data_IF_102358154487
#
_entry.id   IF_102358154487
#
_cell.length_a   1.000
_cell.length_b   1.000
_cell.length_c   1.000
_cell.angle_alpha   90.00
_cell.angle_beta   90.00
_cell.angle_gamma   90.00
#
_symmetry.space_group_name_H-M   'P 1'
#
loop_
_entity.id
_entity.type
_entity.pdbx_description
1 polymer ?
#
# COMPACT_ATOMS: atom_id res chain seq x y z
N UNK A 1 -2.03 -6.57 25.96
CA UNK A 1 -2.40 -4.90 26.09
C UNK A 1 -0.88 -3.99 27.50
N UNK A 2 -0.89 -3.02 26.56
CA UNK A 2 0.37 -2.20 26.59
C UNK A 2 0.23 -1.87 28.14
N UNK A 3 1.21 -2.22 29.02
CA UNK A 3 1.61 -0.85 30.48
C UNK A 3 1.74 0.43 30.23
N UNK A 4 0.74 1.14 30.92
CA UNK A 4 1.27 2.44 30.68
C UNK A 4 2.66 2.59 31.68
N UNK A 5 3.30 3.44 31.56
CA UNK A 5 4.28 3.77 32.36
C UNK A 5 3.95 4.92 33.62
N UNK A 6 3.48 5.55 33.17
CA UNK A 6 2.58 6.13 34.35
C UNK A 6 2.13 5.17 35.64
N UNK A 7 1.92 4.25 35.66
CA UNK A 7 1.33 2.92 36.66
C UNK A 7 2.94 2.46 37.52
N UNK A 8 4.31 2.94 36.49
CA UNK A 8 5.84 2.22 37.33
C UNK A 8 5.81 3.57 37.98
N UNK A 9 5.39 5.01 38.21
CA UNK A 9 6.22 6.12 38.75
C UNK A 9 6.65 5.77 39.41
N UNK A 10 7.67 6.52 39.66
CA UNK A 10 8.66 6.53 41.08
C UNK A 10 9.48 5.31 41.02
N UNK A 11 9.05 3.91 40.80
CA UNK A 11 9.69 2.27 40.20
C UNK A 11 11.21 2.75 39.39
N UNK A 12 11.91 1.57 39.75
CA UNK A 12 12.67 0.98 39.11
C UNK A 12 12.58 0.17 38.34
N UNK A 13 12.66 0.28 37.10
CA UNK A 13 12.10 -1.05 36.17
C UNK A 13 13.19 -1.12 35.29
N UNK A 14 13.68 -2.34 34.58
CA UNK A 14 14.28 -2.68 33.52
C UNK A 14 13.55 -3.02 32.46
N UNK A 15 13.89 -2.01 31.20
CA UNK A 15 13.10 -1.76 30.01
C UNK A 15 14.10 -2.35 28.82
N UNK A 16 13.32 -3.02 28.11
CA UNK A 16 14.47 -3.44 26.65
C UNK A 16 13.78 -2.91 25.33
N UNK A 17 14.19 -2.62 24.45
CA UNK A 17 14.11 -1.48 23.19
C UNK A 17 15.05 -1.60 22.15
N UNK A 18 14.73 -0.62 21.25
CA UNK A 18 15.34 -1.09 20.02
C UNK A 18 16.46 0.23 19.73
N UNK A 19 17.43 0.89 19.16
CA UNK A 19 17.81 2.01 19.80
C UNK A 19 17.05 2.30 17.67
N UNK A 20 16.66 3.50 17.68
CA UNK A 20 15.87 3.82 16.55
C UNK A 20 17.08 5.06 15.58
N UNK A 21 16.93 6.43 16.43
CA UNK A 21 18.15 7.35 15.90
C UNK A 21 18.84 7.91 17.02
N UNK A 22 19.72 8.67 16.54
CA UNK A 22 20.47 9.76 17.42
C UNK A 22 19.92 10.92 17.36
N UNK A 23 20.14 11.81 18.10
CA UNK A 23 19.94 13.38 17.91
C UNK A 23 20.88 14.17 19.14
N UNK A 24 20.68 15.25 18.72
CA UNK A 24 21.38 16.51 19.78
C UNK A 24 20.52 17.89 19.58
N UNK A 25 21.06 18.32 20.98
CA UNK A 25 20.29 19.73 21.24
C UNK A 25 21.31 20.91 21.80
N UNK A 26 21.01 21.82 21.30
CA UNK A 26 22.13 22.73 22.17
C UNK A 26 21.62 23.11 23.74
N UNK A 27 22.23 23.01 24.93
CA UNK A 27 22.09 23.75 25.89
C UNK A 27 22.36 24.64 26.19
N UNK A 28 21.18 25.77 26.00
CA UNK A 28 21.25 27.44 26.86
C UNK A 28 21.26 27.28 28.11
N UNK A 29 22.68 27.43 28.79
CA UNK A 29 22.83 27.38 30.26
C UNK A 29 21.91 28.95 30.60
N UNK A 30 20.78 29.13 30.90
CA UNK A 30 20.80 30.76 31.24
C UNK A 30 21.69 31.17 32.22
N UNK A 31 22.02 31.82 32.46
CA UNK A 31 23.72 32.74 33.09
C UNK A 31 22.78 32.69 34.63
N UNK A 32 24.25 31.69 35.50
CA UNK A 32 23.39 31.94 36.46
C UNK A 32 23.52 33.45 37.33
N UNK A 33 22.29 33.51 38.12
CA UNK A 33 22.04 34.69 38.61
C UNK A 33 23.31 35.47 39.89
N UNK A 34 24.51 34.21 40.18
CA UNK A 34 25.66 34.61 40.95
C UNK A 34 26.67 35.14 39.42
N UNK A 35 26.99 35.14 38.26
CA UNK A 35 27.42 35.78 37.55
C UNK A 35 27.43 37.75 37.65
N UNK A 36 28.31 38.46 37.90
CA UNK A 36 28.14 39.66 37.71
C UNK A 36 28.21 39.77 35.77
N UNK A 37 27.09 41.28 35.71
CA UNK A 37 27.13 41.62 34.23
C UNK A 37 28.43 42.34 34.09
N UNK A 38 29.20 41.56 33.36
CA UNK A 38 30.83 42.54 32.78
C UNK A 38 32.08 41.57 31.93
N UNK A 39 31.53 40.70 32.26
CA UNK A 39 32.12 39.56 31.05
C UNK A 39 31.64 39.32 30.36
N UNK A 40 31.30 39.53 28.74
CA UNK A 40 30.35 38.65 27.43
C UNK A 40 31.18 37.47 27.91
N UNK A 41 30.63 36.83 28.57
CA UNK A 41 31.01 34.96 28.38
C UNK A 41 30.65 34.45 27.76
N UNK A 42 30.98 34.68 26.80
CA UNK A 42 31.09 33.30 25.47
C UNK A 42 29.64 32.46 25.91
N UNK A 43 28.66 32.26 25.76
CA UNK A 43 27.43 31.62 25.88
C UNK A 43 27.62 29.81 25.90
N UNK A 44 27.90 29.28 27.07
CA UNK A 44 28.67 27.94 27.02
C UNK A 44 27.88 26.77 26.47
N UNK A 45 27.65 26.51 24.95
CA UNK A 45 26.52 26.10 24.62
C UNK A 45 27.17 24.70 24.46
N UNK A 46 26.79 23.83 25.12
CA UNK A 46 26.91 22.46 25.39
C UNK A 46 25.68 21.96 24.80
N UNK A 47 26.48 21.37 23.18
CA UNK A 47 25.60 20.43 22.85
C UNK A 47 25.46 19.24 23.56
N UNK A 48 23.88 18.55 23.57
CA UNK A 48 23.68 17.57 24.38
C UNK A 48 23.60 16.50 23.62
N UNK A 49 24.19 15.55 23.24
CA UNK A 49 23.67 14.74 22.78
C UNK A 49 22.65 13.44 23.09
N UNK A 50 21.58 13.02 22.38
CA UNK A 50 20.81 11.87 22.56
C UNK A 50 20.69 10.86 21.85
N UNK A 51 19.94 9.32 22.67
CA UNK A 51 19.42 8.28 21.78
C UNK A 51 18.40 8.17 22.30
N UNK A 52 17.58 7.75 21.04
CA UNK A 52 15.95 7.65 21.04
C UNK A 52 15.91 6.16 20.65
N UNK A 53 15.72 4.98 22.09
CA UNK A 53 14.84 3.82 21.91
C UNK A 53 13.28 3.84 21.75
N UNK A 54 13.21 3.10 20.95
CA UNK A 54 11.93 2.30 20.16
C UNK A 54 11.59 0.60 21.15
N UNK A 55 10.26 0.75 20.55
CA UNK A 55 9.57 -0.53 21.18
C UNK A 55 10.10 -1.02 22.57
N UNK A 56 10.11 -0.23 23.43
CA UNK A 56 10.22 -0.63 24.73
C UNK A 56 9.27 -1.53 25.32
N UNK A 57 9.65 -2.25 26.02
CA UNK A 57 9.33 -2.99 27.07
C UNK A 57 9.53 -3.33 28.04
N UNK A 58 8.85 -3.94 29.36
CA UNK A 58 9.39 -4.64 29.96
C UNK A 58 10.32 -5.76 30.19
N UNK A 59 11.35 -5.61 30.71
CA UNK A 59 12.39 -6.84 30.51
C UNK A 59 12.14 -7.98 30.83
N UNK A 60 11.29 -8.08 31.99
CA UNK A 60 11.29 -9.48 32.69
C UNK A 60 9.96 -9.94 32.00
N UNK A 61 8.98 -9.37 31.47
CA UNK A 61 7.73 -9.88 31.17
C UNK A 61 7.37 -9.76 29.65
N UNK A 62 8.31 -9.03 28.97
CA UNK A 62 8.23 -8.36 27.45
C UNK A 62 7.15 -8.42 27.16
N UNK A 63 6.50 -6.84 28.02
CA UNK A 63 5.11 -6.70 27.93
C UNK A 63 5.47 -5.41 27.74
N UNK A 64 4.35 -4.43 26.41
CA UNK A 64 4.99 -3.35 25.85
C UNK A 64 4.62 -2.55 26.52
N UNK A 65 5.19 -1.43 26.45
CA UNK A 65 5.06 -0.10 27.40
C UNK A 65 4.44 1.24 26.63
N UNK A 66 3.46 2.31 26.83
CA UNK A 66 3.17 3.26 26.38
C UNK A 66 3.56 4.33 27.49
N UNK A 67 4.67 5.48 26.79
CA UNK A 67 5.01 5.24 25.08
C UNK A 67 6.25 4.24 25.05
N UNK A 68 5.96 3.78 23.85
CA UNK A 68 6.84 2.97 23.20
C UNK A 68 8.20 3.29 22.90
N UNK A 69 8.37 4.74 22.72
CA UNK A 69 9.95 4.80 22.21
C UNK A 69 10.07 6.37 23.32
N UNK A 70 11.46 6.81 24.17
CA UNK A 70 11.63 7.59 24.61
C UNK A 70 13.13 7.89 24.15
N UNK A 71 13.05 9.24 24.38
CA UNK A 71 15.04 10.17 24.26
C UNK A 71 15.18 10.23 25.48
N UNK A 72 16.43 9.30 25.50
CA UNK A 72 17.64 9.66 26.67
C UNK A 72 19.08 10.35 26.29
N UNK A 73 19.52 10.72 27.13
CA UNK A 73 20.84 11.63 27.22
C UNK A 73 21.65 10.35 27.11
N UNK A 74 22.87 10.67 25.92
CA UNK A 74 23.78 9.77 25.44
C UNK A 74 25.15 10.27 26.32
N UNK A 75 25.42 9.55 27.79
CA UNK A 75 26.06 9.42 28.64
C UNK A 75 27.04 8.26 28.65
N UNK A 76 28.17 8.48 28.96
CA UNK A 76 29.48 7.26 28.53
C UNK A 76 29.01 5.90 28.90
N UNK A 77 28.24 5.11 29.73
CA UNK A 77 27.44 3.85 29.55
C UNK A 77 27.22 3.97 28.08
N UNK A 78 26.06 4.76 28.01
CA UNK A 78 25.46 4.41 26.05
C UNK A 78 26.74 4.27 24.89
N UNK A 79 27.60 5.57 25.35
CA UNK A 79 28.77 5.46 24.08
C UNK A 79 29.61 4.35 23.73
N UNK A 80 30.02 4.00 25.30
CA UNK A 80 30.99 3.02 25.44
C UNK A 80 30.63 1.41 24.66
N UNK A 81 28.85 1.31 24.17
CA UNK A 81 29.02 0.13 23.70
C UNK A 81 29.15 0.47 22.27
N UNK A 82 29.47 1.16 22.14
CA UNK A 82 29.15 1.51 20.38
C UNK A 82 27.94 1.03 19.88
N UNK A 83 26.69 1.83 20.01
CA UNK A 83 25.38 1.73 19.94
C UNK A 83 25.19 1.99 18.22
N UNK A 84 24.55 1.09 17.70
CA UNK A 84 23.77 1.41 16.04
C UNK A 84 22.62 1.34 16.17
N UNK A 85 21.91 2.26 15.20
CA UNK A 85 20.58 1.90 15.47
C UNK A 85 19.76 0.77 14.53
N UNK A 86 19.24 0.05 15.17
CA UNK A 86 18.61 -1.32 14.76
C UNK A 86 18.87 -2.35 16.45
N UNK A 87 20.06 -2.09 17.07
CA UNK A 87 20.54 -2.62 18.08
C UNK A 87 19.20 -3.06 19.09
N UNK A 88 19.31 -4.35 20.07
CA UNK A 88 18.40 -4.26 21.27
C UNK A 88 18.99 -3.69 22.25
N UNK A 89 18.86 -3.46 23.37
CA UNK A 89 19.21 -2.99 24.90
C UNK A 89 18.31 -3.01 25.97
N UNK A 90 19.32 -3.54 26.86
CA UNK A 90 18.37 -3.91 28.10
C UNK A 90 18.89 -2.94 28.61
N UNK A 91 18.00 -1.92 29.70
CA UNK A 91 18.74 -1.08 30.88
C UNK A 91 17.98 -0.61 31.72
N UNK A 92 18.37 0.06 32.94
CA UNK A 92 17.39 -0.46 33.87
C UNK A 92 17.55 1.44 34.45
N UNK A 93 15.98 1.88 34.67
CA UNK A 93 16.10 3.59 34.98
C UNK A 93 14.89 3.71 36.10
N UNK A 94 15.08 4.74 36.69
CA UNK A 94 13.56 4.96 37.65
C UNK A 94 12.64 5.81 36.95
N UNK A 95 11.62 5.41 36.25
CA UNK A 95 10.52 5.86 35.73
C UNK A 95 9.97 7.50 36.35
N UNK A 96 9.91 8.39 35.80
CA UNK A 96 10.04 9.63 36.33
C UNK A 96 8.73 10.22 35.30
N UNK A 97 7.90 11.04 36.06
CA UNK A 97 7.45 12.19 35.23
C UNK A 97 8.23 13.68 34.36
N UNK A 98 8.10 13.67 33.16
CA UNK A 98 9.40 13.91 32.37
C UNK A 98 8.06 15.01 31.42
N UNK A 99 8.92 16.84 30.85
CA UNK A 99 8.59 17.20 30.36
C UNK A 99 9.12 16.34 28.44
N UNK A 100 7.98 16.53 27.81
CA UNK A 100 8.39 15.85 26.54
C UNK A 100 7.78 17.25 25.83
N UNK A 101 8.58 17.17 24.66
CA UNK A 101 8.73 18.79 23.82
C UNK A 101 9.89 19.57 23.76
N UNK A 102 9.95 20.78 22.79
CA UNK A 102 10.80 21.84 22.61
C UNK A 102 9.82 23.34 23.50
N UNK A 103 10.60 23.60 24.37
CA UNK A 103 10.93 25.02 24.41
C UNK A 103 10.96 26.14 23.47
N UNK A 104 10.82 26.51 22.69
CA UNK A 104 11.43 27.25 21.52
C UNK A 104 11.36 28.60 21.96
N UNK A 105 11.82 29.51 22.52
CA UNK A 105 11.65 31.12 22.77
C UNK A 105 12.81 31.57 21.97
N UNK A 106 13.50 30.83 20.75
CA UNK A 106 14.78 31.94 20.19
C UNK A 106 14.36 32.15 18.98
N UNK A 107 12.84 32.18 18.50
CA UNK A 107 13.31 32.44 17.09
C UNK A 107 11.78 32.83 16.87
N UNK A 108 11.54 34.09 17.08
CA UNK A 108 9.98 35.03 17.25
C UNK A 108 8.69 34.48 15.82
N UNK A 109 8.77 33.48 15.40
CA UNK A 109 7.67 33.15 14.52
C UNK A 109 6.50 32.52 15.76
N UNK A 110 5.49 33.57 15.61
CA UNK A 110 4.17 33.10 15.73
C UNK A 110 3.39 31.99 14.89
N UNK A 111 3.48 30.94 15.54
CA UNK A 111 3.03 29.56 14.49
C UNK A 111 3.18 28.72 15.56
N UNK A 112 2.13 28.26 16.44
CA UNK A 112 1.47 27.34 17.67
C UNK A 112 2.70 26.66 18.31
N UNK A 113 3.07 27.05 19.32
CA UNK A 113 4.22 26.55 20.49
C UNK A 113 3.46 25.16 20.58
N UNK A 114 4.38 24.24 20.66
CA UNK A 114 3.51 22.83 20.70
C UNK A 114 4.26 22.91 22.56
N UNK A 115 2.71 22.74 23.17
CA UNK A 115 2.81 23.00 24.61
C UNK A 115 4.19 21.68 24.89
N UNK A 116 4.59 21.93 25.81
CA UNK A 116 5.47 20.87 26.68
C UNK A 116 4.52 19.85 27.22
N UNK A 117 4.49 18.58 26.59
CA UNK A 117 3.54 17.91 27.43
C UNK A 117 4.39 17.20 28.67
N UNK A 118 3.69 16.84 29.32
CA UNK A 118 3.48 15.97 30.59
C UNK A 118 3.96 14.55 30.49
N UNK A 119 4.69 13.88 30.17
CA UNK A 119 4.83 12.51 29.93
C UNK A 119 5.48 11.54 31.05
N UNK A 120 4.84 10.20 31.36
CA UNK A 120 5.79 9.35 32.46
C UNK A 120 7.19 8.85 31.28
N UNK A 121 8.25 8.56 32.10
CA UNK A 121 9.44 7.86 31.07
C UNK A 121 10.63 7.50 31.92
N UNK A 122 11.70 6.69 31.39
CA UNK A 122 12.75 6.57 31.79
C UNK A 122 13.51 7.90 32.55
N UNK A 123 14.05 7.89 33.57
CA UNK A 123 14.76 8.34 33.90
C UNK A 123 16.25 8.85 33.27
N UNK A 124 16.22 10.29 32.79
CA UNK A 124 17.83 10.70 31.99
C UNK A 124 19.33 9.68 32.82
N UNK A 125 19.13 9.52 34.45
CA UNK A 125 20.14 9.15 35.20
C UNK A 125 19.46 7.20 35.02
N UNK A 126 20.13 6.78 33.79
CA UNK A 126 20.02 5.13 33.89
C UNK A 126 21.22 4.59 34.70
N UNK A 127 20.99 3.14 35.48
CA UNK A 127 21.82 2.95 36.29
C UNK A 127 22.55 1.51 35.18
N UNK A 128 22.55 0.83 34.19
CA UNK A 128 23.03 -0.01 33.42
C UNK A 128 22.40 0.27 32.28
N UNK A 129 23.17 -0.40 31.49
CA UNK A 129 22.81 -0.68 29.80
C UNK A 129 23.54 -1.97 29.16
N UNK A 130 22.66 -2.91 28.52
CA UNK A 130 23.87 -3.65 27.99
C UNK A 130 22.75 -3.73 26.44
N UNK A 131 24.17 -4.05 25.73
CA UNK A 131 23.71 -4.72 24.22
C UNK A 131 23.24 -6.44 24.45
N UNK A 132 21.80 -6.56 23.99
CA UNK A 132 21.45 -8.12 23.74
C UNK A 132 22.12 -8.36 22.77
N UNK A 133 21.71 -7.59 21.40
CA UNK A 133 22.07 -8.11 20.04
C UNK A 133 22.15 -7.13 19.04
N UNK A 134 23.70 -7.09 18.44
CA UNK A 134 23.90 -6.24 17.18
C UNK A 134 22.51 -5.99 16.27
N UNK A 135 22.20 -4.88 15.61
CA UNK A 135 21.62 -5.05 14.36
C UNK A 135 22.45 -5.51 13.15
N UNK A 136 22.31 -7.00 12.61
CA UNK A 136 22.77 -6.96 11.21
C UNK A 136 21.77 -6.11 10.07
N UNK A 137 22.12 -4.95 10.08
CA UNK A 137 21.99 -4.05 9.60
C UNK A 137 22.55 -4.89 7.83
N UNK A 138 23.42 -4.74 7.47
CA UNK A 138 24.06 -5.35 6.29
C UNK A 138 23.45 -6.81 5.74
N UNK A 139 22.46 -8.12 6.98
CA UNK A 139 21.54 -8.68 6.08
C UNK A 139 20.36 -8.45 6.12
N UNK A 140 19.91 -7.04 6.81
CA UNK A 140 18.71 -6.82 6.61
C UNK A 140 18.41 -5.95 4.95
N UNK A 141 19.66 -5.45 4.77
CA UNK A 141 19.49 -4.73 3.48
C UNK A 141 20.02 -5.55 2.38
N UNK A 142 20.76 -6.78 2.42
CA UNK A 142 20.63 -7.77 1.79
C UNK A 142 18.85 -8.18 1.16
N UNK A 143 18.56 -8.82 2.33
CA UNK A 143 17.07 -8.83 2.18
C UNK A 143 16.08 -8.03 1.92
N UNK A 144 16.27 -7.37 2.13
CA UNK A 144 15.57 -5.93 1.28
C UNK A 144 15.63 -5.93 -0.06
N UNK A 145 16.88 -5.94 -0.66
CA UNK A 145 17.90 -5.59 -2.10
C UNK A 145 16.95 -7.16 -2.74
N UNK A 146 17.28 -8.30 -2.34
CA UNK A 146 16.77 -9.54 -2.74
C UNK A 146 15.17 -9.78 -2.84
N UNK A 147 14.32 -8.78 -1.97
CA UNK A 147 13.00 -9.02 -2.19
C UNK A 147 12.46 -7.64 -3.30
N UNK A 148 13.19 -6.80 -3.20
CA UNK A 148 12.77 -5.53 -4.39
C UNK A 148 13.55 -6.55 -5.73
N UNK A 149 14.23 -7.31 -5.97
CA UNK A 149 14.67 -7.87 -6.87
C UNK A 149 13.92 -9.07 -7.07
N UNK A 150 12.90 -9.72 -6.60
CA UNK A 150 11.47 -10.40 -6.43
C UNK A 150 10.60 -9.36 -7.24
N UNK A 151 10.11 -8.77 -6.91
CA UNK A 151 9.42 -8.07 -6.92
C UNK A 151 9.45 -7.10 -8.43
N UNK A 152 10.75 -6.88 -8.90
CA UNK A 152 10.82 -6.02 -10.05
C UNK A 152 10.90 -7.25 -10.97
N UNK A 153 11.10 -8.52 -10.47
CA UNK A 153 10.47 -9.69 -11.89
C UNK A 153 9.20 -9.78 -12.19
N UNK A 154 8.54 -9.89 -10.86
CA UNK A 154 6.93 -10.09 -10.82
C UNK A 154 6.59 -9.06 -11.37
N UNK A 155 6.47 -7.70 -11.21
CA UNK A 155 6.10 -6.47 -12.36
C UNK A 155 6.48 -6.49 -13.66
N UNK A 156 7.49 -6.97 -13.88
CA UNK A 156 7.96 -7.30 -15.79
C UNK A 156 6.95 -8.55 -15.82
N UNK A 157 6.58 -9.26 -15.12
CA UNK A 157 5.67 -11.06 -15.70
C UNK A 157 4.58 -10.62 -15.96
N UNK A 158 3.98 -9.31 -15.10
CA UNK A 158 2.72 -8.98 -14.85
C UNK A 158 2.44 -7.30 -16.44
N UNK A 159 3.13 -7.22 -16.34
CA UNK A 159 3.95 -6.30 -17.87
C UNK A 159 3.33 -7.08 -18.76
N UNK A 160 4.22 -8.30 -18.92
CA UNK A 160 4.13 -8.84 -20.13
C UNK A 160 2.57 -9.48 -20.27
N UNK A 161 1.72 -9.85 -19.39
CA UNK A 161 0.79 -10.48 -19.35
C UNK A 161 -0.48 -9.42 -19.83
N UNK A 162 -0.58 -8.23 -18.87
CA UNK A 162 -1.09 -7.00 -19.44
C UNK A 162 -0.72 -6.89 -20.74
N UNK A 163 0.06 -6.71 -21.29
CA UNK A 163 0.55 -6.44 -22.98
C UNK A 163 -0.04 -7.39 -23.41
N UNK A 164 -0.06 -9.14 -24.02
CA UNK A 164 -0.82 -10.17 -24.21
C UNK A 164 -2.00 -10.11 -24.35
N UNK A 165 -2.34 -9.15 -23.36
CA UNK A 165 -3.93 -9.31 -22.68
C UNK A 165 -4.74 -7.90 -23.89
N UNK A 166 -3.80 -7.00 -23.81
CA UNK A 166 -4.47 -5.98 -24.36
C UNK A 166 -4.30 -6.21 -26.61
N UNK A 167 -2.97 -7.05 -26.55
CA UNK A 167 -2.84 -7.75 -27.80
C UNK A 167 -3.99 -8.57 -28.66
N UNK A 168 -4.48 -9.34 -27.42
CA UNK A 168 -5.71 -9.86 -27.78
C UNK A 168 -6.86 -9.37 -27.90
N UNK A 169 -7.12 -8.22 -27.01
CA UNK A 169 -8.56 -7.58 -26.87
C UNK A 169 -8.75 -6.62 -28.31
N UNK A 170 -7.30 -5.79 -28.73
CA UNK A 170 -6.65 -5.83 -30.31
C UNK A 170 -7.52 -6.28 -31.31
N UNK A 171 -7.23 -7.84 -31.13
CA UNK A 171 -7.54 -8.61 -32.65
C UNK A 171 -8.83 -9.15 -32.34
N UNK A 172 -9.89 -8.90 -31.06
CA UNK A 172 -11.08 -9.50 -31.34
C UNK A 172 -11.81 -8.50 -31.28
N UNK A 173 -11.06 -7.16 -30.82
CA UNK A 173 -12.16 -5.58 -31.95
C UNK A 173 -11.72 -5.79 -33.16
N UNK A 174 -11.13 -6.16 -33.93
CA UNK A 174 -10.58 -6.05 -35.24
C UNK A 174 -11.39 -7.00 -36.14
N UNK A 175 -12.07 -8.58 -35.16
CA UNK A 175 -12.33 -9.70 -35.68
C UNK A 175 -14.06 -9.32 -35.38
N UNK A 176 -14.56 -8.47 -34.51
CA UNK A 176 -16.22 -7.37 -34.15
C UNK A 176 -15.73 -6.79 -35.52
N UNK A 177 -15.18 -6.06 -36.11
CA UNK A 177 -15.54 -4.98 -37.06
C UNK A 177 -15.71 -5.44 -37.86
N UNK A 178 -14.96 -6.65 -38.43
CA UNK A 178 -14.90 -7.73 -39.83
C UNK A 178 -16.58 -8.21 -39.93
N UNK A 179 -16.86 -8.71 -38.67
CA UNK A 179 -18.01 -9.62 -38.73
C UNK A 179 -18.93 -8.47 -38.79
N UNK A 180 -19.08 -7.38 -38.18
CA UNK A 180 -20.16 -6.18 -38.26
C UNK A 180 -19.78 -5.89 -39.82
N UNK A 181 -18.83 -5.73 -40.70
CA UNK A 181 -19.15 -5.71 -42.15
C UNK A 181 -19.65 -6.67 -43.09
N UNK A 182 -19.02 -7.79 -42.49
CA UNK A 182 -19.70 -8.88 -43.10
C UNK A 182 -21.80 -8.92 -42.90
N UNK A 183 -21.98 -8.79 -42.01
CA UNK A 183 -23.40 -8.57 -41.67
C UNK A 183 -24.30 -7.36 -42.17
N UNK A 184 -23.54 -6.01 -42.50
CA UNK A 184 -24.20 -5.38 -43.01
C UNK A 184 -23.83 -5.25 -44.66
N UNK A 185 -22.52 -6.01 -45.09
CA UNK A 185 -23.33 -6.48 -46.75
C UNK A 185 -24.35 -7.90 -46.82
N UNK A 186 -24.33 -8.68 -46.09
CA UNK A 186 -25.50 -9.91 -46.27
C UNK A 186 -26.90 -9.02 -46.06
N UNK A 187 -26.75 -7.76 -45.38
CA UNK A 187 -28.03 -7.07 -45.07
C UNK A 187 -28.48 -6.12 -46.09
N UNK A 188 -27.28 -5.54 -46.86
CA UNK A 188 -27.66 -5.04 -47.98
C UNK A 188 -28.35 -5.61 -49.05
N UNK A 189 -27.50 -7.02 -49.21
CA UNK A 189 -28.14 -7.84 -50.51
C UNK A 189 -29.29 -8.71 -49.70
N UNK A 190 -30.30 -8.66 -49.11
CA UNK A 190 -31.45 -9.20 -48.51
C UNK A 190 -32.07 -7.59 -48.65
N UNK A 191 -31.87 -6.53 -48.59
CA UNK A 191 -32.72 -5.60 -49.41
C UNK A 191 -33.00 -5.56 -50.40
N UNK A 192 -32.11 -5.81 -50.93
CA UNK A 192 -31.82 -5.95 -52.69
C UNK A 192 -32.84 -7.06 -53.27
N UNK A 193 -32.96 -8.37 -53.13
CA UNK A 193 -33.95 -9.82 -52.97
C UNK A 193 -35.17 -9.21 -52.54
N UNK A 194 -35.23 -8.45 -51.37
CA UNK A 194 -36.84 -7.90 -51.34
C UNK A 194 -37.22 -7.14 -52.23
N UNK A 195 -36.36 -5.94 -52.91
CA UNK A 195 -36.77 -5.26 -53.74
C UNK A 195 -37.20 -5.73 -54.88
N UNK A 196 -36.67 -6.71 -55.63
CA UNK A 196 -36.42 -7.39 -56.41
C UNK A 196 -37.61 -8.37 -56.76
N UNK A 197 -37.78 -8.84 -55.53
CA UNK A 197 -39.12 -9.69 -55.25
C UNK A 197 -40.49 -8.85 -55.53
N UNK A 198 -40.44 -7.50 -54.79
CA UNK A 198 -41.61 -6.82 -54.84
C UNK A 198 -41.56 -5.92 -56.17
N UNK A 199 -40.74 -5.45 -56.77
CA UNK A 199 -40.85 -5.62 -58.15
C UNK A 199 -41.63 -6.67 -59.39
N UNK A 200 -41.09 -7.57 -58.91
CA UNK A 200 -41.85 -9.05 -59.81
C UNK A 200 -43.20 -9.20 -59.40
N UNK A 201 -43.68 -9.51 -58.10
CA UNK A 201 -44.48 -9.56 -57.54
C UNK A 201 -45.44 -8.13 -58.32
N UNK A 202 -45.30 -7.14 -58.51
CA UNK A 202 -45.86 -5.72 -59.07
C UNK A 202 -46.41 -6.13 -60.71
N UNK A 203 -45.16 -6.55 -61.40
CA UNK A 203 -45.20 -7.17 -62.87
C UNK A 203 -46.22 -8.15 -62.48
N UNK A 204 -46.64 -8.77 -62.24
CA UNK A 204 -47.42 -10.01 -62.25
C UNK A 204 -48.67 -9.77 -62.05
N UNK A 205 -49.32 -8.54 -61.29
CA UNK A 205 -50.28 -8.17 -60.60
C UNK A 205 -50.81 -7.04 -62.19
N UNK A 206 -50.30 -6.45 -62.58
CA UNK A 206 -50.38 -5.88 -64.46
C UNK A 206 -50.95 -6.78 -65.60
N UNK A 207 -50.14 -7.67 -65.68
CA UNK A 207 -50.47 -8.84 -66.67
C UNK A 207 -50.85 -10.03 -66.55
N UNK A 208 -51.86 -10.09 -65.56
CA UNK A 208 -52.81 -10.98 -65.17
C UNK A 208 -54.36 -10.66 -64.74
N UNK A 209 -55.27 -10.37 -65.88
CA UNK A 209 -56.74 -9.87 -65.83
C UNK A 209 -57.21 -11.45 -64.62
N UNK A 210 -57.46 -11.34 -63.21
CA UNK A 210 -58.68 -11.64 -62.83
C UNK A 210 -59.38 -13.28 -62.99
N UNK A 211 -58.50 -13.94 -64.16
CA UNK A 211 -59.02 -15.54 -64.43
C UNK A 211 -58.00 -16.42 -63.26
N UNK A 212 -57.19 -16.10 -62.71
CA UNK A 212 -55.90 -16.91 -62.22
C UNK A 212 -55.82 -16.77 -60.57
N UNK A 213 -56.44 -15.54 -60.05
CA UNK A 213 -56.30 -15.65 -58.78
C UNK A 213 -56.26 -16.07 -57.58
N UNK A 214 -56.98 -17.47 -57.46
CA UNK A 214 -56.96 -18.63 -56.77
C UNK A 214 -55.64 -19.16 -56.99
N UNK A 215 -54.58 -19.46 -57.32
CA UNK A 215 -53.42 -20.58 -57.96
C UNK A 215 -52.38 -19.64 -57.12
N UNK A 216 -52.26 -18.28 -56.50
CA UNK A 216 -51.02 -17.84 -56.22
C UNK A 216 -51.00 -17.65 -54.44
N UNK A 217 -52.27 -17.74 -54.13
CA UNK A 217 -52.30 -17.59 -52.45
C UNK A 217 -51.57 -19.08 -52.17
N UNK A 218 -51.43 -20.00 -52.77
CA UNK A 218 -50.47 -20.84 -52.11
C UNK A 218 -49.07 -20.55 -52.26
N UNK A 219 -48.40 -19.96 -52.88
CA UNK A 219 -46.91 -19.37 -52.88
C UNK A 219 -46.10 -18.56 -51.70
N UNK A 220 -47.06 -17.56 -51.31
CA UNK A 220 -46.97 -16.71 -50.30
C UNK A 220 -46.78 -17.35 -49.23
N UNK A 221 -47.40 -18.86 -48.83
CA UNK A 221 -47.42 -19.38 -47.72
C UNK A 221 -46.08 -20.46 -47.56
N UNK A 222 -45.37 -20.28 -48.77
CA UNK A 222 -43.72 -21.12 -49.00
C UNK A 222 -42.93 -20.39 -48.34
N UNK A 223 -42.93 -19.64 -48.89
CA UNK A 223 -41.70 -18.05 -48.45
C UNK A 223 -41.84 -17.99 -46.84
N UNK A 224 -42.50 -17.57 -46.29
CA UNK A 224 -43.16 -17.44 -45.02
C UNK A 224 -42.27 -18.77 -44.34
N UNK A 225 -42.41 -19.98 -44.42
CA UNK A 225 -41.74 -20.70 -44.35
C UNK A 225 -40.24 -21.23 -43.70
N UNK A 226 -39.85 -20.91 -45.09
CA UNK A 226 -38.60 -21.03 -45.35
C UNK A 226 -37.51 -19.48 -44.28
N UNK A 227 -38.18 -19.02 -44.14
CA UNK A 227 -37.42 -17.33 -42.89
C UNK A 227 -37.71 -17.75 -41.85
N UNK A 228 -37.91 -18.75 -40.88
CA UNK A 228 -38.24 -19.48 -39.68
C UNK A 228 -37.22 -20.16 -39.30
N UNK A 229 -36.30 -21.18 -39.96
CA UNK A 229 -35.55 -21.98 -39.51
C UNK A 229 -33.90 -21.32 -38.98
N UNK A 230 -33.72 -20.50 -39.22
CA UNK A 230 -32.30 -19.84 -39.02
C UNK A 230 -31.84 -18.99 -37.59
N UNK A 231 -32.67 -19.52 -36.73
CA UNK A 231 -32.99 -19.03 -35.32
C UNK A 231 -32.28 -20.23 -34.95
N UNK A 232 -30.88 -20.33 -35.49
CA UNK A 232 -29.93 -21.62 -34.66
C UNK A 232 -29.71 -20.86 -33.00
N UNK A 233 -29.89 -21.69 -32.14
CA UNK A 233 -29.81 -21.74 -30.60
C UNK A 233 -28.14 -21.34 -30.72
N UNK A 234 -27.55 -19.81 -30.78
CA UNK A 234 -25.87 -20.00 -30.22
C UNK A 234 -25.97 -20.26 -28.47
N UNK A 235 -26.22 -21.37 -27.45
CA UNK A 235 -26.14 -21.30 -26.62
C UNK A 235 -24.99 -20.92 -26.60
N UNK A 236 -24.70 -19.72 -25.52
CA UNK A 236 -23.04 -19.46 -25.11
C UNK A 236 -23.37 -20.33 -23.72
N UNK A 237 -22.32 -21.31 -23.99
CA UNK A 237 -21.36 -21.67 -22.49
C UNK A 237 -20.53 -20.62 -22.15
N UNK A 238 -20.58 -20.84 -21.19
CA UNK A 238 -19.91 -19.27 -19.74
C UNK A 238 -18.56 -20.41 -19.63
N UNK A 239 -17.46 -19.80 -19.87
CA UNK A 239 -16.13 -20.60 -19.21
C UNK A 239 -16.05 -20.69 -18.30
N UNK A 240 -15.97 -22.17 -18.22
CA UNK A 240 -16.13 -22.63 -16.44
C UNK A 240 -15.06 -22.19 -15.82
N UNK A 241 -15.16 -21.48 -14.31
CA UNK A 241 -14.54 -21.12 -13.58
C UNK A 241 -13.59 -22.07 -13.03
N UNK A 242 -12.88 -21.30 -12.57
CA UNK A 242 -11.40 -22.15 -11.47
C UNK A 242 -10.51 -23.08 -11.87
N UNK A 243 -9.44 -23.39 -12.49
CA UNK A 243 -8.34 -23.99 -11.69
C UNK A 243 -7.24 -22.64 -10.61
N UNK A 244 -7.76 -22.94 -9.79
CA UNK A 244 -6.72 -22.30 -8.52
C UNK A 244 -5.22 -23.41 -8.68
N UNK A 245 -3.91 -23.34 -8.26
CA UNK A 245 -2.72 -23.57 -8.38
C UNK A 245 -2.46 -23.49 -7.34
N UNK A 246 -2.57 -24.82 -6.32
CA UNK A 246 -2.44 -25.14 -5.11
C UNK A 246 -1.91 -24.66 -4.33
N UNK A 247 -2.28 -23.71 -2.78
CA UNK A 247 -1.22 -24.15 -1.53
C UNK A 247 -0.35 -25.06 -1.34
N UNK A 248 0.97 -24.78 -1.83
CA UNK A 248 2.29 -25.37 -1.08
C UNK A 248 2.55 -25.12 0.05
N UNK A 249 2.21 -25.81 1.37
CA UNK A 249 2.95 -25.51 2.31
C UNK A 249 3.83 -26.75 2.57
N UNK A 250 5.09 -24.92 2.55
CA UNK A 250 6.41 -25.75 2.74
C UNK A 250 6.65 -25.59 4.47
N UNK A 251 6.40 -26.58 4.67
CA UNK A 251 7.38 -27.21 5.93
C UNK A 251 8.54 -26.88 6.04
N UNK A 252 9.04 -25.86 6.96
CA UNK A 252 10.64 -25.82 7.38
C UNK A 252 10.88 -26.76 8.46
N UNK A 253 11.62 -27.90 8.22
CA UNK A 253 12.98 -28.04 9.79
C UNK A 253 13.85 -26.87 10.47
#
# INVERSE_FOLDING_TARGET
MAVELATLHKRVVRLMGVIDRFGSYESVRLPSRRNPPGRQGQSNRRTIQKVCVRHLSLADTRQAVTPDHWWLPMRQEWANLGLQPGDKVIFTTKIHRAKKGYQGDELGVKGTHRLVRVEYGPSPNVKDVTLISRSNLVTRYHQAQARNEILTTELENLHREYQASQATLEQWQTDLNQLHQELNKAGQINLHLTDDLQHLQHQLSWTCPLKYAYGLVGITAIAAFSGGLFLGQWTVTPPSTLHQPGNRIHQSP
#
